data_IF_469499318100
#
_entry.id   IF_469499318100
#
_cell.length_a   1.000
_cell.length_b   1.000
_cell.length_c   1.000
_cell.angle_alpha   90.00
_cell.angle_beta   90.00
_cell.angle_gamma   90.00
#
_symmetry.space_group_name_H-M   'P 1'
#
loop_
_entity.id
_entity.type
_entity.pdbx_description
1 polymer ?
#
# COMPACT_ATOMS: atom_id res chain seq x y z
N UNK A 1 -7.60 21.61 -15.48
CA UNK A 1 -7.60 19.95 -16.03
C UNK A 1 -8.88 19.48 -16.07
N UNK A 2 -9.66 19.91 -16.97
CA UNK A 2 -11.75 19.89 -16.81
C UNK A 2 -11.70 19.32 -18.64
N UNK A 3 -12.23 18.32 -18.68
CA UNK A 3 -12.93 17.72 -20.20
C UNK A 3 -12.01 16.99 -21.25
N UNK A 4 -11.34 15.79 -21.01
CA UNK A 4 -10.69 14.86 -21.52
C UNK A 4 -11.42 13.92 -21.74
N UNK A 5 -12.26 13.72 -20.68
CA UNK A 5 -13.22 12.66 -21.71
C UNK A 5 -14.79 12.77 -21.98
N UNK A 6 -14.85 14.27 -21.37
CA UNK A 6 -16.52 14.13 -22.05
C UNK A 6 -17.00 14.57 -23.48
N UNK A 7 -17.34 13.91 -24.24
CA UNK A 7 -17.65 13.78 -25.37
C UNK A 7 -17.10 12.52 -26.19
N UNK A 8 -16.21 12.06 -25.48
CA UNK A 8 -15.53 11.02 -25.95
C UNK A 8 -15.50 9.84 -26.01
N UNK A 9 -16.97 9.86 -25.35
CA UNK A 9 -17.57 8.20 -25.61
C UNK A 9 -19.18 8.57 -26.56
N UNK A 10 -20.02 7.54 -27.39
CA UNK A 10 -20.71 7.66 -28.05
C UNK A 10 -22.07 7.28 -27.44
N UNK A 11 -21.80 6.34 -26.07
CA UNK A 11 -22.97 5.63 -25.45
C UNK A 11 -22.76 5.53 -24.21
N UNK A 12 -21.75 6.52 -23.28
CA UNK A 12 -21.39 6.59 -22.37
C UNK A 12 -21.40 8.07 -21.93
N UNK A 13 -22.27 8.43 -20.91
CA UNK A 13 -21.75 9.56 -20.59
C UNK A 13 -20.95 9.96 -19.35
N UNK A 14 -19.68 9.97 -19.42
CA UNK A 14 -18.58 9.99 -18.74
C UNK A 14 -18.64 10.89 -17.55
N UNK A 15 -19.37 11.75 -17.63
CA UNK A 15 -19.62 12.58 -16.35
C UNK A 15 -20.13 12.55 -15.66
N UNK A 16 -21.33 11.38 -15.75
CA UNK A 16 -22.16 10.65 -14.54
C UNK A 16 -20.79 9.46 -13.74
N UNK A 17 -19.76 9.45 -13.74
CA UNK A 17 -18.82 8.23 -13.17
C UNK A 17 -18.37 8.95 -12.02
N UNK A 18 -18.71 8.32 -11.00
CA UNK A 18 -17.80 8.10 -9.67
C UNK A 18 -16.62 7.67 -9.52
N UNK A 19 -16.08 8.63 -8.84
CA UNK A 19 -14.27 7.98 -8.16
C UNK A 19 -14.72 8.23 -6.72
N UNK A 20 -14.65 7.09 -5.97
CA UNK A 20 -14.66 6.89 -4.46
C UNK A 20 -13.16 6.76 -3.94
N UNK A 21 -12.48 7.62 -3.36
CA UNK A 21 -11.00 6.84 -2.33
C UNK A 21 -11.53 6.49 -0.91
N UNK A 22 -11.55 5.24 -1.10
CA UNK A 22 -12.08 4.43 0.53
C UNK A 22 -10.46 4.02 1.28
N UNK A 23 -10.30 4.81 2.35
CA UNK A 23 -9.77 4.58 3.18
C UNK A 23 -9.99 3.98 4.64
N UNK A 24 -9.40 3.23 5.43
CA UNK A 24 -9.27 2.72 7.45
C UNK A 24 -8.96 4.01 7.73
N UNK A 25 -8.15 4.43 7.30
CA UNK A 25 -7.87 5.92 7.82
C UNK A 25 -8.06 6.80 7.75
N UNK A 26 -8.04 7.64 9.23
CA UNK A 26 -8.56 8.70 9.39
C UNK A 26 -8.22 9.81 8.35
N UNK A 27 -7.55 10.01 7.86
CA UNK A 27 -6.91 11.09 6.73
C UNK A 27 -6.32 10.50 5.45
N UNK A 28 -6.40 11.41 4.75
CA UNK A 28 -5.10 10.91 3.14
C UNK A 28 -4.08 11.57 3.62
N UNK A 29 -3.31 10.42 3.57
CA UNK A 29 -1.71 10.67 3.09
C UNK A 29 -1.05 10.78 4.86
N UNK A 30 -1.71 10.03 5.87
CA UNK A 30 -1.18 10.03 7.21
C UNK A 30 0.00 10.76 7.38
N UNK A 31 1.19 10.07 7.02
CA UNK A 31 2.44 10.18 6.96
C UNK A 31 3.33 11.34 7.01
N UNK A 32 2.23 12.29 6.10
CA UNK A 32 2.75 13.66 5.16
C UNK A 32 2.14 14.66 6.83
N UNK A 33 1.34 13.91 7.68
CA UNK A 33 0.79 15.21 8.42
C UNK A 33 -0.66 15.95 8.03
N UNK A 34 -1.39 16.68 9.23
CA UNK A 34 -2.45 16.52 8.61
C UNK A 34 -2.83 17.68 7.72
N UNK A 35 -1.90 19.19 7.86
CA UNK A 35 -1.95 19.90 6.52
C UNK A 35 -1.55 19.21 5.23
N UNK A 36 -0.58 18.53 4.87
CA UNK A 36 -0.50 18.57 3.79
C UNK A 36 -1.35 17.54 3.37
N UNK A 37 -2.36 16.48 4.51
CA UNK A 37 -3.38 15.82 4.16
C UNK A 37 -4.65 15.99 3.37
N UNK A 38 -5.19 17.38 4.57
CA UNK A 38 -6.36 18.23 4.30
C UNK A 38 -6.18 18.62 2.83
N UNK A 39 -4.65 19.21 2.16
CA UNK A 39 -4.37 19.96 1.01
C UNK A 39 -4.33 19.09 -0.06
N UNK A 40 -3.74 17.93 0.25
CA UNK A 40 -4.75 16.53 -0.91
C UNK A 40 -5.96 16.19 -0.95
N UNK A 41 -6.90 15.90 0.41
CA UNK A 41 -8.20 16.07 0.56
C UNK A 41 -8.82 16.72 -0.39
N UNK A 42 -8.29 18.31 -0.50
CA UNK A 42 -9.20 19.15 -0.51
C UNK A 42 -9.23 19.71 -2.55
N UNK A 43 -7.96 19.31 -2.71
CA UNK A 43 -7.55 18.76 -4.25
C UNK A 43 -8.10 17.43 -4.85
N UNK A 44 -9.08 16.70 -4.30
CA UNK A 44 -8.91 15.85 -4.81
C UNK A 44 -10.73 15.66 -4.71
N UNK A 45 -10.83 16.37 -3.93
CA UNK A 45 -12.47 17.14 -3.61
C UNK A 45 -12.63 18.02 -5.14
N UNK A 46 -11.89 18.76 -5.30
CA UNK A 46 -11.52 19.48 -6.17
C UNK A 46 -12.24 18.83 -7.43
N UNK A 47 -11.55 17.69 -7.67
CA UNK A 47 -11.50 16.84 -8.84
C UNK A 47 -12.89 16.39 -9.10
N UNK A 48 -13.61 16.32 -8.00
CA UNK A 48 -15.18 15.23 -7.94
C UNK A 48 -14.82 14.03 -7.49
N UNK A 49 -13.49 13.62 -6.22
CA UNK A 49 -13.87 12.66 -6.04
C UNK A 49 -13.95 12.75 -4.56
N UNK A 50 -15.16 11.25 -3.97
CA UNK A 50 -15.78 11.11 -3.35
C UNK A 50 -14.73 10.81 -2.52
N UNK A 51 -14.44 11.40 -1.15
CA UNK A 51 -13.52 10.50 0.18
C UNK A 51 -14.66 10.12 1.22
N UNK A 52 -13.77 8.58 1.46
CA UNK A 52 -14.86 7.89 2.69
C UNK A 52 -13.00 7.51 3.39
N UNK A 53 -13.43 8.24 4.73
CA UNK A 53 -12.28 7.64 5.63
C UNK A 53 -13.01 7.11 6.62
N UNK A 54 -12.21 6.15 7.47
CA UNK A 54 -12.16 5.15 8.22
C UNK A 54 -13.45 4.55 8.03
N UNK A 55 -13.10 4.13 6.79
CA UNK A 55 -14.30 3.10 6.34
C UNK A 55 -13.51 2.02 5.66
N UNK A 56 -13.54 0.76 6.05
CA UNK A 56 -12.84 -0.51 6.03
C UNK A 56 -13.79 -1.35 4.95
N UNK A 57 -13.02 -1.89 3.64
CA UNK A 57 -13.28 -2.94 2.94
C UNK A 57 -12.96 -4.27 3.92
N UNK A 58 -13.98 -5.00 3.49
CA UNK A 58 -14.36 -5.98 4.59
C UNK A 58 -14.50 -7.35 3.92
N UNK A 59 -15.11 -6.93 2.26
CA UNK A 59 -15.02 -7.79 1.23
C UNK A 59 -15.17 -7.56 0.33
N UNK A 60 -14.67 -8.15 -1.65
CA UNK A 60 -14.57 -7.69 -2.80
C UNK A 60 -15.22 -9.13 -3.74
N UNK A 61 -16.15 -8.47 -3.88
CA UNK A 61 -16.44 -9.55 -5.35
C UNK A 61 -16.80 -9.05 -6.43
N UNK A 62 -17.32 -9.68 -7.95
CA UNK A 62 -17.34 -9.04 -9.17
C UNK A 62 -17.78 -7.48 -9.54
N UNK A 63 -19.16 -7.42 -8.43
CA UNK A 63 -19.77 -6.37 -9.08
C UNK A 63 -19.60 -4.98 -7.96
N UNK A 64 -18.86 -5.71 -6.64
CA UNK A 64 -18.42 -4.21 -6.03
C UNK A 64 -17.66 -5.01 -4.62
N UNK A 65 -17.70 -3.79 -3.80
CA UNK A 65 -17.07 -4.31 -2.28
C UNK A 65 -18.44 -4.01 -1.38
N UNK A 66 -17.79 -4.63 -0.21
CA UNK A 66 -18.63 -4.45 1.16
C UNK A 66 -17.73 -3.55 2.40
N UNK A 67 -18.64 -3.12 2.54
CA UNK A 67 -17.53 -1.81 3.45
C UNK A 67 -18.07 -1.40 5.05
N UNK A 68 -17.49 -1.57 6.28
CA UNK A 68 -17.44 -1.35 7.60
C UNK A 68 -17.01 -0.26 7.45
N UNK A 69 -17.69 0.72 7.94
CA UNK A 69 -17.83 2.18 8.34
C UNK A 69 -17.95 2.49 9.58
N UNK A 70 -16.75 3.59 10.64
CA UNK A 70 -16.35 3.09 11.68
C UNK A 70 -17.04 3.20 12.82
N UNK A 71 -18.63 3.42 12.66
CA UNK A 71 -19.58 3.30 13.54
C UNK A 71 -19.85 1.38 13.55
N UNK A 72 -19.81 1.24 12.86
CA UNK A 72 -20.02 -0.15 12.71
C UNK A 72 -20.80 -1.14 11.75
N UNK A 73 -21.48 0.23 10.68
CA UNK A 73 -22.57 0.25 9.71
C UNK A 73 -22.04 -0.96 8.86
N UNK A 74 -22.38 -1.76 8.29
CA UNK A 74 -22.06 -2.67 7.10
C UNK A 74 -22.94 -1.87 5.91
N UNK A 75 -22.08 -1.45 4.84
CA UNK A 75 -23.21 -1.29 3.30
C UNK A 75 -22.38 -1.73 2.25
N UNK A 76 -22.54 -1.70 0.96
CA UNK A 76 -22.36 -2.36 -0.24
C UNK A 76 -21.90 -0.85 -1.32
N UNK A 77 -20.93 -0.76 -1.69
CA UNK A 77 -20.61 0.09 -2.75
C UNK A 77 -20.87 -0.96 -4.32
N UNK A 78 -21.55 -0.84 -5.34
CA UNK A 78 -21.54 -1.71 -6.36
C UNK A 78 -20.18 -0.84 -7.24
N UNK A 79 -19.14 -1.29 -7.93
CA UNK A 79 -18.81 -1.07 -9.02
C UNK A 79 -17.65 -2.19 -9.85
N UNK A 80 -17.71 -1.91 -11.03
CA UNK A 80 -17.56 -2.27 -11.62
C UNK A 80 -15.30 -2.33 -11.93
N UNK A 81 -15.25 -1.55 -11.55
CA UNK A 81 -13.78 -1.10 -11.28
C UNK A 81 -13.27 -0.58 -10.20
N UNK A 82 -12.58 -1.63 -9.58
CA UNK A 82 -11.62 -2.09 -7.89
C UNK A 82 -10.24 -1.37 -8.37
N UNK A 83 -9.82 -0.64 -7.88
CA UNK A 83 -8.24 -0.81 -7.83
C UNK A 83 -7.71 -0.61 -6.24
N UNK A 84 -7.13 -1.39 -5.72
CA UNK A 84 -6.18 -1.91 -4.61
C UNK A 84 -5.41 -1.51 -4.17
N UNK A 85 -5.28 -0.02 -3.61
CA UNK A 85 -3.53 -0.10 -3.42
C UNK A 85 -3.60 0.29 -1.60
N UNK A 86 -4.39 -0.03 -0.73
CA UNK A 86 -3.98 -0.49 0.65
C UNK A 86 -3.75 -1.41 0.92
N UNK A 87 -1.77 -1.34 1.12
CA UNK A 87 -1.24 -2.22 1.71
C UNK A 87 -0.63 -3.02 0.87
N UNK A 88 0.57 -3.41 1.28
CA UNK A 88 1.39 -4.45 0.42
C UNK A 88 1.83 -6.07 1.69
N UNK A 89 1.79 -6.95 1.06
CA UNK A 89 2.60 -8.14 1.32
C UNK A 89 3.55 -8.46 0.72
N UNK A 90 4.74 -8.89 1.43
CA UNK A 90 6.20 -9.58 1.34
C UNK A 90 5.72 -10.49 0.38
N UNK A 91 7.27 -10.53 -0.32
CA UNK A 91 7.03 -11.77 -1.16
C UNK A 91 7.35 -13.49 -0.67
N UNK A 92 6.10 -14.53 -1.35
CA UNK A 92 6.34 -15.76 -0.84
C UNK A 92 8.02 -16.45 -0.69
N UNK A 93 8.87 -15.99 -1.20
CA UNK A 93 10.48 -16.36 -0.77
C UNK A 93 10.75 -15.66 0.85
N UNK A 94 9.92 -14.86 1.26
CA UNK A 94 10.51 -14.70 2.51
C UNK A 94 9.90 -15.84 3.52
N UNK A 95 8.68 -16.54 3.13
CA UNK A 95 8.16 -17.82 3.81
C UNK A 95 9.24 -18.98 3.44
N UNK A 96 9.65 -19.32 2.31
CA UNK A 96 10.71 -20.05 1.84
C UNK A 96 11.92 -20.30 2.79
N UNK A 97 12.55 -19.10 3.03
CA UNK A 97 13.41 -18.53 3.65
C UNK A 97 13.39 -18.38 5.36
N UNK A 98 11.76 -18.35 5.93
CA UNK A 98 11.57 -18.49 7.34
C UNK A 98 11.52 -20.09 7.77
N UNK A 99 11.39 -20.72 6.64
CA UNK A 99 11.09 -22.24 6.72
C UNK A 99 12.88 -22.88 6.83
N UNK A 100 13.53 -22.72 6.21
CA UNK A 100 14.66 -23.31 6.15
C UNK A 100 15.77 -22.48 6.69
N UNK A 101 15.65 -21.08 7.61
CA UNK A 101 16.44 -20.56 8.35
C UNK A 101 16.32 -20.36 9.79
N UNK A 102 14.75 -20.51 9.88
CA UNK A 102 14.12 -20.34 11.15
C UNK A 102 13.95 -19.19 11.19
N UNK A 103 14.11 -18.11 10.71
CA UNK A 103 13.99 -16.46 11.10
C UNK A 103 13.14 -16.37 11.12
N UNK A 104 12.38 -15.29 12.04
CA UNK A 104 11.47 -14.66 11.97
C UNK A 104 10.73 -13.70 11.00
N UNK A 105 9.38 -13.75 10.92
CA UNK A 105 8.96 -13.06 9.50
C UNK A 105 7.79 -11.58 10.50
N UNK A 106 7.66 -10.74 10.32
CA UNK A 106 6.77 -9.87 10.47
C UNK A 106 5.36 -9.85 10.01
N UNK A 107 4.39 -9.39 10.43
CA UNK A 107 3.04 -9.55 9.99
C UNK A 107 2.81 -9.61 8.34
N UNK A 108 3.61 -8.61 7.62
CA UNK A 108 3.25 -8.12 6.70
C UNK A 108 4.50 -9.49 5.75
N UNK A 109 4.81 -10.43 6.47
CA UNK A 109 5.54 -11.65 5.50
C UNK A 109 7.37 -11.14 5.60
N UNK A 110 7.76 -10.41 5.73
CA UNK A 110 8.76 -9.95 5.96
C UNK A 110 10.03 -10.01 6.47
N UNK A 111 11.07 -10.59 5.82
CA UNK A 111 12.42 -11.32 6.90
C UNK A 111 13.08 -10.41 7.86
N UNK A 112 12.98 -10.91 8.86
CA UNK A 112 13.95 -9.87 10.13
C UNK A 112 15.28 -10.41 9.61
N UNK A 113 16.09 -9.38 9.97
CA UNK A 113 16.98 -8.83 9.32
C UNK A 113 18.07 -8.66 10.55
N UNK A 114 19.63 -8.59 10.97
CA UNK A 114 20.51 -7.82 11.08
C UNK A 114 20.28 -6.87 10.80
N UNK A 115 21.35 -5.85 11.37
CA UNK A 115 21.48 -4.16 10.68
C UNK A 115 22.54 -3.81 9.59
N UNK A 116 23.36 -5.29 9.40
CA UNK A 116 23.91 -5.61 8.48
C UNK A 116 22.93 -6.51 6.81
N UNK A 117 21.64 -6.31 7.38
CA UNK A 117 20.83 -7.15 6.02
C UNK A 117 21.03 -8.54 6.28
N UNK A 118 21.64 -8.96 6.84
CA UNK A 118 21.56 -10.38 7.06
C UNK A 118 20.68 -10.92 7.60
N UNK A 119 20.35 -12.54 6.89
CA UNK A 119 20.04 -13.30 7.84
C UNK A 119 20.23 -13.37 9.04
N UNK A 120 20.07 -13.84 10.30
CA UNK A 120 20.12 -14.16 11.38
C UNK A 120 20.93 -15.81 11.55
N UNK A 121 22.14 -15.88 12.08
CA UNK A 121 23.04 -17.17 11.33
C UNK A 121 23.33 -17.91 9.99
N UNK A 122 22.85 -16.71 8.93
CA UNK A 122 23.60 -16.63 7.68
C UNK A 122 24.22 -15.72 7.46
N UNK A 123 25.42 -15.37 7.91
CA UNK A 123 26.38 -13.90 7.15
C UNK A 123 26.04 -13.73 5.94
N UNK A 124 26.33 -15.05 5.00
CA UNK A 124 26.19 -14.80 3.40
C UNK A 124 24.77 -14.84 3.01
N UNK A 125 23.76 -14.96 3.52
CA UNK A 125 22.47 -14.45 2.89
C UNK A 125 22.05 -13.25 3.16
N UNK A 126 21.82 -12.17 2.59
CA UNK A 126 21.67 -10.94 2.67
C UNK A 126 19.83 -10.66 1.85
N UNK A 127 18.79 -9.77 2.87
CA UNK A 127 17.47 -9.84 1.92
C UNK A 127 17.71 -8.16 2.26
N UNK A 128 16.96 -7.39 1.45
CA UNK A 128 16.97 -5.83 0.89
C UNK A 128 15.54 -5.80 0.24
N UNK A 129 15.10 -4.53 0.14
CA UNK A 129 13.77 -4.21 -0.02
C UNK A 129 12.77 -4.43 0.46
N UNK A 130 11.66 -4.78 -0.05
CA UNK A 130 10.63 -4.87 0.93
C UNK A 130 10.05 -6.07 1.16
N UNK A 131 11.35 -6.94 1.05
CA UNK A 131 11.01 -8.48 1.74
C UNK A 131 12.04 -7.91 3.29
N UNK A 132 12.66 -6.95 3.68
CA UNK A 132 13.38 -6.80 4.54
C UNK A 132 12.53 -5.84 5.86
N UNK A 133 12.58 -7.12 6.60
CA UNK A 133 12.09 -6.19 8.08
C UNK A 133 12.84 -5.47 8.84
N UNK A 134 13.41 -3.91 8.58
CA UNK A 134 14.44 -3.12 9.21
C UNK A 134 13.25 -1.98 10.22
N UNK A 135 13.81 -1.99 11.28
CA UNK A 135 13.12 -1.29 12.28
C UNK A 135 13.31 0.27 11.93
N UNK A 136 12.49 0.60 12.21
CA UNK A 136 12.46 2.55 11.57
C UNK A 136 12.01 2.80 10.24
N UNK A 137 12.42 1.57 9.08
CA UNK A 137 12.44 2.04 7.78
C UNK A 137 11.36 1.15 6.91
N UNK A 138 10.45 2.58 6.51
CA UNK A 138 8.82 2.09 5.74
C UNK A 138 9.65 1.52 4.32
N UNK A 139 8.52 0.95 3.95
CA UNK A 139 8.77 0.20 2.66
C UNK A 139 8.34 1.03 1.78
N UNK A 140 9.12 1.56 1.09
CA UNK A 140 9.92 2.29 0.36
C UNK A 140 10.92 2.64 -0.61
N UNK A 141 11.17 2.68 -1.61
CA UNK A 141 12.29 2.96 -2.75
C UNK A 141 13.45 3.20 -2.51
N UNK A 142 13.30 4.37 -1.08
CA UNK A 142 14.62 4.78 -0.88
C UNK A 142 15.36 3.88 0.10
N UNK A 143 14.75 2.73 1.09
CA UNK A 143 14.90 2.12 2.11
C UNK A 143 15.68 1.12 1.54
N UNK A 144 15.00 0.56 0.02
CA UNK A 144 15.49 -0.44 -0.96
C UNK A 144 16.76 -0.09 -1.54
N UNK A 145 17.24 0.95 -1.42
CA UNK A 145 18.35 2.20 -2.38
C UNK A 145 19.64 1.52 -1.69
N UNK A 146 19.01 2.28 0.04
CA UNK A 146 20.19 2.41 0.47
C UNK A 146 20.85 0.91 0.70
N UNK A 147 20.04 0.02 1.74
CA UNK A 147 20.16 -1.27 1.80
C UNK A 147 21.01 -2.46 0.27
N UNK A 148 21.14 -1.87 -0.93
CA UNK A 148 20.95 -2.43 -1.76
C UNK A 148 22.39 -2.02 -1.86
N UNK A 149 23.16 -0.74 -2.15
CA UNK A 149 23.93 -0.17 -1.68
C UNK A 149 24.84 -0.25 -1.04
N UNK A 150 24.46 -0.49 0.34
CA UNK A 150 25.57 -1.57 1.62
C UNK A 150 25.30 -2.35 1.25
N UNK A 151 24.42 -3.69 1.30
CA UNK A 151 25.24 -5.15 0.72
C UNK A 151 25.79 -5.13 -0.57
N UNK A 152 26.17 -4.26 -1.72
CA UNK A 152 27.15 -4.60 -2.36
C UNK A 152 28.33 -3.86 -1.79
N UNK A 153 28.47 -3.16 -1.12
CA UNK A 153 29.79 -2.49 -0.35
C UNK A 153 30.53 -4.00 0.29
N UNK A 154 29.58 -4.40 1.17
CA UNK A 154 29.59 -5.56 2.15
C UNK A 154 30.45 -6.95 1.48
N UNK A 155 29.45 -7.35 0.38
CA UNK A 155 29.56 -8.31 -0.33
C UNK A 155 31.19 -8.08 -1.23
N UNK A 156 31.42 -6.88 -1.58
CA UNK A 156 32.68 -6.68 -2.45
C UNK A 156 34.14 -6.52 -1.66
N UNK A 157 33.96 -6.39 -0.41
CA UNK A 157 34.89 -6.10 0.59
C UNK A 157 35.94 -7.17 1.29
#
# INVERSE_FOLDING_TARGET
AEHTLKGAFRHIDSTKARVILLDAAPAVLPPMGAKLGQRAAARLQKLGVEIQLGAMVTDVDRNGITVKDSDGTVRRIESACKVWSAGVSASRLGRDLAEQSRVELDRAGRVQVLPDLSIPGYPNVFVVGDMAAVEGVPGVAQGAIQGAKYVASTIKA
#
